data_IF_493110485403
#
_entry.id   IF_493110485403
#
_cell.length_a   1.000
_cell.length_b   1.000
_cell.length_c   1.000
_cell.angle_alpha   90.00
_cell.angle_beta   90.00
_cell.angle_gamma   90.00
#
_symmetry.space_group_name_H-M   'P 1'
#
loop_
_entity.id
_entity.type
_entity.pdbx_description
1 polymer ?
#
# COMPACT_ATOMS: atom_id res chain seq x y z
N UNK A 1 -50.90 46.32 31.74
CA UNK A 1 -50.94 44.85 31.80
C UNK A 1 -52.09 43.81 30.77
N UNK A 2 -52.29 43.23 30.45
CA UNK A 2 -52.66 42.98 29.41
C UNK A 2 -52.29 42.74 28.28
N UNK A 3 -51.42 41.77 27.42
CA UNK A 3 -51.33 40.85 26.40
C UNK A 3 -50.35 39.95 26.22
N UNK A 4 -50.34 38.85 26.55
CA UNK A 4 -48.77 37.73 25.91
C UNK A 4 -49.39 36.40 26.43
N UNK A 5 -50.54 36.40 25.71
CA UNK A 5 -50.65 34.96 25.90
C UNK A 5 -51.16 34.05 24.76
N UNK A 6 -51.60 34.48 23.78
CA UNK A 6 -51.96 33.76 22.25
C UNK A 6 -51.15 33.10 21.26
N UNK A 7 -49.67 33.21 21.92
CA UNK A 7 -48.70 32.88 20.85
C UNK A 7 -48.15 31.16 21.25
N UNK A 8 -48.30 30.94 22.26
CA UNK A 8 -48.01 29.34 22.46
C UNK A 8 -48.87 28.02 22.28
N UNK A 9 -50.38 28.61 21.78
CA UNK A 9 -50.88 27.19 21.65
C UNK A 9 -51.18 26.97 19.72
N UNK A 10 -50.16 27.33 18.92
CA UNK A 10 -50.24 26.62 17.29
C UNK A 10 -48.80 26.12 17.49
N UNK A 11 -47.94 25.47 18.61
CA UNK A 11 -47.02 24.80 18.47
C UNK A 11 -46.78 23.41 19.04
N UNK A 12 -48.03 23.27 19.64
CA UNK A 12 -48.40 21.95 20.32
C UNK A 12 -49.03 21.15 19.26
N UNK A 13 -49.76 21.62 18.98
CA UNK A 13 -50.43 20.67 17.71
C UNK A 13 -50.71 19.71 16.16
N UNK A 14 -49.11 19.99 16.74
CA UNK A 14 -48.34 19.31 15.02
C UNK A 14 -47.74 17.77 15.46
N UNK A 15 -47.86 17.19 16.93
CA UNK A 15 -47.42 16.02 17.07
C UNK A 15 -48.84 15.47 17.39
N UNK A 16 -48.84 13.84 16.80
CA UNK A 16 -50.00 13.38 17.07
C UNK A 16 -51.17 12.81 15.96
N UNK A 17 -50.79 11.61 15.59
CA UNK A 17 -51.56 10.88 14.38
C UNK A 17 -51.01 11.48 13.06
N UNK A 18 -50.18 10.34 12.54
CA UNK A 18 -50.63 9.12 11.49
C UNK A 18 -50.53 7.78 11.46
N UNK A 19 -50.92 7.53 12.09
CA UNK A 19 -50.36 5.24 12.16
C UNK A 19 -51.52 5.18 11.14
N UNK A 20 -51.29 3.77 10.26
CA UNK A 20 -52.04 2.80 9.53
C UNK A 20 -52.06 3.60 8.60
N UNK A 21 -52.32 2.46 6.81
CA UNK A 21 -51.77 1.35 6.71
C UNK A 21 -51.27 1.85 5.02
N UNK A 22 -50.05 0.56 4.70
CA UNK A 22 -50.52 -0.21 3.04
C UNK A 22 -48.96 -0.84 3.11
N UNK A 23 -49.14 -2.24 2.86
CA UNK A 23 -48.08 -2.99 2.88
C UNK A 23 -47.97 -3.11 1.57
N UNK A 24 -46.46 -3.38 0.47
CA UNK A 24 -45.64 -4.24 -0.02
C UNK A 24 -44.42 -3.59 -1.02
N UNK A 25 -43.02 -4.21 -0.70
CA UNK A 25 -42.30 -4.58 -1.77
C UNK A 25 -40.92 -3.61 -1.60
N UNK A 26 -40.24 -3.37 -1.19
CA UNK A 26 -39.28 -4.36 -0.67
C UNK A 26 -38.54 -4.74 0.48
N UNK A 27 -38.67 -4.87 1.32
CA UNK A 27 -38.45 -5.09 2.53
C UNK A 27 -36.71 -6.04 1.90
N UNK A 28 -35.57 -5.34 1.56
CA UNK A 28 -34.38 -6.04 1.58
C UNK A 28 -33.88 -6.07 2.98
N UNK A 29 -33.93 -7.48 3.37
CA UNK A 29 -33.70 -8.51 4.60
C UNK A 29 -32.28 -7.70 4.98
N UNK A 30 -32.56 -6.59 6.02
CA UNK A 30 -31.62 -6.27 7.07
C UNK A 30 -30.96 -6.87 8.37
N UNK A 31 -32.62 -7.95 8.64
CA UNK A 31 -31.31 -8.66 9.60
C UNK A 31 -30.88 -10.00 9.17
N UNK A 32 -30.30 -9.93 7.90
CA UNK A 32 -29.86 -11.30 7.46
C UNK A 32 -28.18 -10.80 7.05
N UNK A 33 -27.93 -9.40 7.37
CA UNK A 33 -26.15 -8.52 7.73
C UNK A 33 -25.29 -8.56 8.61
N UNK A 34 -26.66 -9.01 9.68
CA UNK A 34 -26.32 -9.49 11.35
C UNK A 34 -25.65 -10.59 11.81
N UNK A 35 -25.82 -11.43 11.19
CA UNK A 35 -24.98 -12.90 11.48
C UNK A 35 -23.65 -13.56 11.17
N UNK A 36 -22.73 -12.87 10.47
CA UNK A 36 -21.35 -12.91 10.13
C UNK A 36 -20.08 -12.23 10.71
N UNK A 37 -20.39 -10.72 11.25
CA UNK A 37 -19.32 -9.23 10.90
C UNK A 37 -18.96 -9.57 12.60
N UNK A 38 -18.90 -10.66 13.40
CA UNK A 38 -18.06 -10.65 14.42
C UNK A 38 -17.61 -11.55 14.75
N UNK A 39 -16.05 -11.53 14.42
CA UNK A 39 -15.23 -11.50 15.78
C UNK A 39 -13.92 -10.85 15.22
N UNK A 40 -13.84 -9.83 14.14
CA UNK A 40 -12.54 -9.74 13.30
C UNK A 40 -11.72 -8.04 13.91
N UNK A 41 -12.87 -7.59 14.47
CA UNK A 41 -12.32 -6.13 14.93
C UNK A 41 -12.11 -6.11 16.00
N UNK A 42 -12.75 -7.39 17.12
CA UNK A 42 -11.88 -7.61 18.45
C UNK A 42 -10.33 -7.78 17.93
N UNK A 43 -10.66 -8.81 17.06
CA UNK A 43 -9.36 -9.66 16.60
C UNK A 43 -8.01 -8.33 16.21
N UNK A 44 -8.48 -7.32 15.46
CA UNK A 44 -7.68 -6.21 14.81
C UNK A 44 -7.02 -5.64 15.94
N UNK A 45 -8.14 -4.94 16.95
CA UNK A 45 -7.76 -4.00 18.14
C UNK A 45 -6.71 -5.11 19.51
N UNK A 46 -7.25 -6.46 19.55
CA UNK A 46 -6.34 -7.08 19.97
C UNK A 46 -4.57 -7.38 19.70
N UNK A 47 -4.62 -7.64 18.75
CA UNK A 47 -3.06 -7.18 17.99
C UNK A 47 -2.78 -5.84 17.89
N UNK A 48 -3.38 -4.98 17.99
CA UNK A 48 -2.95 -3.65 17.96
C UNK A 48 -2.19 -3.35 19.54
N UNK A 49 -3.25 -4.12 20.26
CA UNK A 49 -2.80 -3.81 22.06
C UNK A 49 -1.55 -4.97 22.11
N UNK A 50 -1.37 -5.79 21.79
CA UNK A 50 -0.62 -6.14 21.80
C UNK A 50 1.04 -6.12 21.43
N UNK A 51 0.81 -5.55 19.98
CA UNK A 51 1.77 -4.82 19.24
C UNK A 51 2.55 -3.51 20.52
N UNK A 52 1.41 -2.74 21.17
CA UNK A 52 1.73 -1.74 21.36
C UNK A 52 2.47 -2.13 22.86
N UNK A 53 2.02 -3.13 23.66
CA UNK A 53 2.54 -3.83 24.51
C UNK A 53 4.19 -4.47 24.21
N UNK A 54 3.88 -5.09 23.30
CA UNK A 54 5.61 -5.27 22.45
C UNK A 54 6.37 -4.74 22.21
N UNK A 55 5.72 -3.66 21.93
CA UNK A 55 6.77 -2.10 21.65
C UNK A 55 7.50 -1.78 22.93
N UNK A 56 6.05 -1.41 23.62
CA UNK A 56 6.82 -0.87 25.09
C UNK A 56 7.55 -2.08 25.91
N UNK A 57 7.74 -3.12 26.00
CA UNK A 57 8.69 -4.30 26.04
C UNK A 57 9.97 -3.96 25.25
N UNK A 58 9.93 -3.62 23.88
CA UNK A 58 11.15 -3.42 22.81
C UNK A 58 11.87 -2.41 23.67
N UNK A 59 11.26 -1.13 24.15
CA UNK A 59 11.80 -0.01 24.55
C UNK A 59 12.30 -0.50 26.22
N UNK A 60 11.34 -0.94 27.03
CA UNK A 60 11.44 -1.27 28.08
C UNK A 60 12.74 -2.22 28.87
N UNK A 61 13.12 -3.19 27.93
CA UNK A 61 14.04 -4.64 28.06
C UNK A 61 15.16 -4.01 28.01
N UNK A 62 15.46 -3.80 26.62
CA UNK A 62 16.48 -2.81 26.83
C UNK A 62 17.38 -1.97 27.62
N UNK A 63 16.07 -0.84 28.00
CA UNK A 63 16.82 0.02 28.89
C UNK A 63 17.06 0.05 30.41
N UNK A 64 16.45 -1.38 30.35
CA UNK A 64 16.68 -1.90 32.19
C UNK A 64 17.58 -2.98 32.44
N UNK A 65 17.61 -3.57 30.86
CA UNK A 65 18.51 -4.44 31.75
C UNK A 65 20.11 -4.20 30.82
N UNK A 66 20.16 -3.29 29.87
CA UNK A 66 21.79 -2.60 29.24
C UNK A 66 22.91 -2.74 30.12
N UNK A 67 22.75 -2.83 32.04
CA UNK A 67 23.81 -2.61 32.88
C UNK A 67 23.77 -4.34 33.11
N UNK A 68 22.92 -5.36 32.72
CA UNK A 68 23.15 -6.82 33.62
C UNK A 68 23.55 -7.91 32.83
N UNK A 69 23.05 -7.55 30.99
CA UNK A 69 22.88 -8.52 30.19
C UNK A 69 24.65 -8.30 29.02
N UNK A 70 24.84 -9.41 28.51
CA UNK A 70 26.09 -9.29 27.38
C UNK A 70 25.61 -8.75 26.33
N UNK A 71 26.15 -7.39 25.74
CA UNK A 71 25.83 -6.91 24.84
C UNK A 71 25.11 -7.58 23.26
N UNK A 72 25.59 -8.77 22.76
CA UNK A 72 25.37 -9.54 22.04
C UNK A 72 23.73 -10.25 22.34
N UNK A 73 23.45 -10.75 23.28
CA UNK A 73 22.21 -11.46 23.86
C UNK A 73 21.07 -10.21 23.68
N UNK A 74 21.61 -9.26 24.68
CA UNK A 74 20.80 -8.02 24.45
C UNK A 74 19.85 -7.55 22.87
N UNK A 75 21.15 -7.38 21.57
CA UNK A 75 20.75 -7.06 20.37
C UNK A 75 20.37 -8.51 20.07
N UNK A 76 20.40 -9.51 19.87
CA UNK A 76 19.23 -10.41 19.21
C UNK A 76 17.67 -10.46 19.64
N UNK A 77 17.58 -10.48 21.13
CA UNK A 77 16.22 -9.83 21.65
C UNK A 77 16.14 -8.75 21.30
N UNK A 78 16.58 -7.88 21.00
CA UNK A 78 16.13 -7.03 20.61
C UNK A 78 15.30 -6.94 19.40
N UNK A 79 16.23 -7.33 18.40
CA UNK A 79 15.85 -7.89 17.18
C UNK A 79 14.44 -8.58 16.55
N UNK A 80 14.40 -9.75 17.62
CA UNK A 80 13.31 -10.46 17.54
C UNK A 80 12.30 -10.14 18.22
N UNK A 81 11.92 -8.85 19.52
CA UNK A 81 11.16 -8.12 20.13
C UNK A 81 10.72 -7.03 18.65
N UNK A 82 11.62 -6.69 17.74
CA UNK A 82 11.24 -5.87 17.03
C UNK A 82 10.70 -6.45 15.54
N UNK A 83 10.83 -7.59 15.50
CA UNK A 83 10.02 -8.22 14.33
C UNK A 83 9.06 -9.14 15.08
N UNK A 84 8.45 -9.64 15.90
CA UNK A 84 7.28 -9.77 16.48
C UNK A 84 6.40 -8.42 16.76
N UNK A 85 6.62 -7.08 16.63
CA UNK A 85 6.30 -6.54 16.83
C UNK A 85 5.29 -6.07 15.68
N UNK A 86 6.77 -5.92 14.50
CA UNK A 86 6.11 -5.94 13.10
C UNK A 86 5.28 -6.90 12.58
N UNK A 87 5.79 -7.68 13.11
CA UNK A 87 4.44 -9.32 12.61
C UNK A 87 2.83 -8.73 13.40
N UNK A 88 3.11 -8.07 14.31
CA UNK A 88 2.01 -8.05 14.99
C UNK A 88 0.71 -7.03 14.42
N UNK A 89 1.59 -6.03 13.95
CA UNK A 89 1.00 -4.74 13.09
C UNK A 89 0.81 -5.38 11.96
N UNK A 90 1.08 -6.06 11.33
CA UNK A 90 1.09 -6.72 10.14
C UNK A 90 0.14 -7.69 9.80
N UNK A 91 -0.48 -8.41 11.45
CA UNK A 91 -1.43 -9.14 11.48
C UNK A 91 -2.70 -8.06 11.46
N UNK A 92 -2.67 -6.92 12.24
CA UNK A 92 -3.37 -6.32 13.03
C UNK A 92 -4.29 -5.65 11.66
N UNK A 93 -3.11 -5.16 10.89
CA UNK A 93 -3.58 -4.75 9.63
C UNK A 93 -4.49 -5.68 8.72
N UNK A 94 -3.74 -6.73 8.36
CA UNK A 94 -4.58 -7.49 7.50
C UNK A 94 -6.28 -7.97 8.16
N UNK A 95 -6.52 -7.94 9.20
CA UNK A 95 -7.48 -8.23 9.87
C UNK A 95 -8.44 -6.35 9.75
N UNK A 96 -8.41 -5.42 9.67
CA UNK A 96 -8.46 -4.51 9.64
C UNK A 96 -9.05 -4.44 8.30
N UNK A 97 -7.77 -4.75 7.35
CA UNK A 97 -8.30 -4.69 5.86
C UNK A 97 -9.44 -5.46 5.37
N UNK A 98 -9.12 -6.59 5.86
CA UNK A 98 -10.61 -7.75 5.18
C UNK A 98 -11.71 -7.22 5.91
N UNK A 99 -11.87 -6.39 7.01
CA UNK A 99 -13.36 -6.25 7.11
C UNK A 99 -13.84 -4.67 6.57
N UNK A 100 -12.50 -4.09 6.56
CA UNK A 100 -12.85 -2.40 5.60
C UNK A 100 -12.96 -3.12 3.99
N UNK A 101 -13.06 -4.36 3.52
CA UNK A 101 -13.00 -5.12 2.21
C UNK A 101 -14.36 -5.17 2.01
N UNK A 102 -14.80 -5.70 2.37
CA UNK A 102 -16.56 -5.31 2.41
C UNK A 102 -17.61 -4.64 1.91
N UNK A 103 -17.33 -3.91 2.76
CA UNK A 103 -18.35 -2.54 2.51
C UNK A 103 -17.54 -1.73 0.67
N UNK A 104 -17.19 -2.52 0.04
CA UNK A 104 -16.36 -1.34 -1.24
C UNK A 104 -16.49 -2.29 -2.50
N UNK A 105 -18.09 -3.09 -2.37
CA UNK A 105 -18.46 -3.54 -3.24
C UNK A 105 -19.27 -2.27 -4.64
N UNK A 106 -18.43 -1.40 -4.84
CA UNK A 106 -18.78 -0.49 -6.02
C UNK A 106 -17.67 -0.89 -7.30
N UNK A 107 -16.97 -1.78 -7.43
CA UNK A 107 -16.87 -2.26 -8.34
C UNK A 107 -17.25 -3.22 -9.77
N UNK A 108 -18.54 -3.35 -9.44
CA UNK A 108 -19.54 -3.43 -10.42
C UNK A 108 -20.47 -2.40 -11.30
N UNK A 109 -19.84 -1.26 -11.39
CA UNK A 109 -20.56 -0.24 -12.66
C UNK A 109 -19.32 -0.48 -13.68
N UNK A 110 -20.23 -0.61 -14.92
CA UNK A 110 -20.20 -0.68 -16.39
C UNK A 110 -18.58 -0.35 -16.67
N UNK A 111 -18.07 -1.43 -17.19
CA UNK A 111 -16.70 -1.90 -17.83
C UNK A 111 -16.18 -1.50 -19.03
N UNK A 112 -17.57 -0.82 -19.48
CA UNK A 112 -17.85 -0.98 -21.10
C UNK A 112 -17.34 0.47 -21.73
N UNK A 113 -17.11 1.55 -21.00
CA UNK A 113 -16.81 3.27 -21.84
C UNK A 113 -15.60 3.79 -21.06
N UNK A 114 -14.67 3.05 -20.71
CA UNK A 114 -13.25 3.42 -19.70
C UNK A 114 -12.70 3.36 -20.71
N UNK A 115 -12.62 3.59 -22.06
CA UNK A 115 -11.36 3.74 -23.39
C UNK A 115 -10.80 5.04 -23.14
N UNK A 116 -11.48 6.49 -22.63
CA UNK A 116 -10.96 7.03 -22.92
C UNK A 116 -10.46 8.52 -21.21
N UNK A 117 -9.20 7.82 -20.88
CA UNK A 117 -8.54 8.53 -19.62
C UNK A 117 -8.30 10.33 -19.97
N UNK A 118 -9.48 11.24 -18.77
CA UNK A 118 -9.20 12.67 -19.44
C UNK A 118 -7.59 12.56 -18.71
N UNK A 119 -7.15 13.63 -19.14
CA UNK A 119 -5.61 14.15 -18.31
C UNK A 119 -6.18 15.30 -17.27
N UNK A 120 -7.15 14.92 -16.65
CA UNK A 120 -7.13 15.74 -14.97
C UNK A 120 -6.17 15.61 -14.19
N UNK A 121 -5.63 16.22 -13.27
CA UNK A 121 -4.94 16.62 -12.35
C UNK A 121 -4.64 15.19 -11.76
N UNK A 122 -5.78 14.59 -11.30
CA UNK A 122 -5.70 13.91 -10.36
C UNK A 122 -4.89 12.50 -11.19
N UNK A 123 -5.04 12.23 -12.45
CA UNK A 123 -4.95 10.65 -13.18
C UNK A 123 -3.10 11.01 -13.74
N UNK A 124 -2.86 12.67 -13.86
CA UNK A 124 -1.29 13.02 -14.29
C UNK A 124 -0.39 12.99 -12.56
N UNK A 125 -1.27 12.91 -11.99
CA UNK A 125 -0.44 12.66 -10.16
C UNK A 125 -0.75 11.25 -9.56
N UNK A 126 -1.60 10.70 -10.52
CA UNK A 126 -1.76 8.99 -10.31
C UNK A 126 -0.59 8.19 -11.38
N UNK A 127 -0.32 9.18 -12.38
CA UNK A 127 0.83 8.46 -13.18
C UNK A 127 2.11 8.39 -12.66
N UNK A 128 2.28 9.55 -12.20
CA UNK A 128 3.73 10.24 -11.65
C UNK A 128 3.89 9.47 -10.85
N UNK A 129 3.06 8.80 -9.71
CA UNK A 129 2.94 8.27 -8.49
C UNK A 129 3.84 6.37 -8.52
N UNK A 130 3.05 6.16 -10.12
CA UNK A 130 3.18 5.01 -10.44
C UNK A 130 5.27 4.49 -10.93
N UNK A 131 4.90 5.94 -11.94
CA UNK A 131 6.47 6.05 -12.28
C UNK A 131 7.69 6.19 -10.92
N UNK A 132 7.35 6.51 -9.88
CA UNK A 132 8.19 7.09 -8.58
C UNK A 132 8.34 5.65 -7.92
N UNK A 133 6.98 5.13 -8.08
CA UNK A 133 7.31 3.92 -7.03
C UNK A 133 8.07 2.74 -8.20
N UNK A 134 8.05 2.74 -9.41
CA UNK A 134 8.27 2.00 -10.06
C UNK A 134 10.17 1.84 -9.68
N UNK A 135 10.16 3.64 -10.05
CA UNK A 135 11.67 3.70 -10.13
C UNK A 135 12.48 3.77 -8.48
N UNK A 136 11.47 3.43 -7.58
CA UNK A 136 11.78 3.35 -6.01
C UNK A 136 11.96 1.62 -6.01
N UNK A 137 11.06 1.02 -6.43
CA UNK A 137 11.09 -0.43 -6.29
C UNK A 137 12.47 -1.45 -7.04
N UNK A 138 12.78 -0.70 -8.52
CA UNK A 138 14.01 -0.61 -9.12
C UNK A 138 15.19 -0.82 -8.52
N UNK A 139 15.10 0.77 -7.64
CA UNK A 139 16.27 1.31 -7.24
C UNK A 139 17.30 0.31 -5.89
N UNK A 140 16.30 -0.59 -5.32
CA UNK A 140 16.28 -1.96 -4.38
C UNK A 140 17.42 -2.97 -5.30
N UNK A 141 17.32 -3.44 -6.63
CA UNK A 141 17.98 -3.85 -7.24
C UNK A 141 19.99 -3.23 -7.23
N UNK A 142 20.08 -2.04 -7.33
CA UNK A 142 20.81 -1.22 -7.05
C UNK A 142 21.59 -1.17 -5.73
N UNK A 143 22.34 -2.37 -4.99
CA UNK A 143 22.50 -1.87 -3.40
C UNK A 143 23.88 -1.64 -3.46
N UNK A 144 24.50 -0.78 -2.45
CA UNK A 144 25.74 -0.15 -2.45
C UNK A 144 26.76 -0.73 -1.85
N UNK A 145 26.70 -1.93 -1.27
CA UNK A 145 27.59 -3.38 -1.31
C UNK A 145 27.05 -3.95 -2.57
N UNK A 146 26.41 -4.38 -3.42
CA UNK A 146 26.46 -5.07 -4.69
C UNK A 146 27.67 -4.18 -5.67
N UNK A 147 28.62 -4.48 -5.79
CA UNK A 147 29.33 -3.42 -6.75
C UNK A 147 28.92 -3.70 -8.18
N UNK A 148 28.21 -2.36 -8.49
CA UNK A 148 27.59 -2.42 -10.25
C UNK A 148 29.05 -1.91 -10.52
N UNK A 149 29.82 -2.92 -11.16
CA UNK A 149 31.42 -3.15 -11.68
C UNK A 149 31.36 -2.43 -12.98
N UNK A 150 30.20 -1.81 -13.32
CA UNK A 150 30.21 -0.68 -14.32
C UNK A 150 29.54 0.84 -14.63
N UNK A 151 29.08 1.07 -13.49
CA UNK A 151 28.72 2.28 -12.78
C UNK A 151 28.57 3.16 -11.14
N UNK A 152 29.41 4.23 -11.04
CA UNK A 152 29.52 4.44 -9.67
C UNK A 152 27.82 5.35 -9.73
N UNK A 153 27.66 5.62 -10.45
CA UNK A 153 26.09 6.36 -10.10
C UNK A 153 24.93 5.41 -10.42
N UNK A 154 25.01 4.36 -10.98
CA UNK A 154 23.80 3.75 -10.75
C UNK A 154 23.56 3.42 -9.09
N UNK A 155 25.09 2.74 -8.50
CA UNK A 155 24.52 2.96 -6.90
C UNK A 155 24.28 3.86 -6.33
N UNK A 156 23.99 5.41 -6.81
CA UNK A 156 23.26 6.43 -6.24
C UNK A 156 21.70 5.88 -6.12
N UNK A 157 21.67 4.95 -6.91
CA UNK A 157 19.86 5.19 -7.25
C UNK A 157 19.32 4.59 -6.03
N UNK A 158 19.78 3.51 -5.03
CA UNK A 158 19.67 3.03 -4.53
C UNK A 158 19.09 4.04 -3.14
N UNK A 159 19.71 5.67 -3.25
CA UNK A 159 19.19 6.42 -2.05
C UNK A 159 17.77 6.71 -2.45
N UNK A 160 17.06 6.31 -3.51
CA UNK A 160 15.41 6.73 -4.12
C UNK A 160 14.82 5.86 -2.95
N UNK A 161 14.95 4.46 -2.20
CA UNK A 161 14.42 3.90 -1.85
C UNK A 161 15.25 3.86 -0.14
N UNK A 162 16.64 4.17 0.17
CA UNK A 162 17.04 4.79 1.31
C UNK A 162 17.64 5.95 1.36
N UNK A 163 16.57 6.90 1.49
CA UNK A 163 17.25 8.59 1.41
C UNK A 163 18.34 8.89 2.06
N UNK A 164 19.43 8.12 2.82
CA UNK A 164 20.82 8.41 3.25
C UNK A 164 21.91 7.67 3.13
N UNK A 165 22.97 8.76 3.39
CA UNK A 165 24.35 8.03 3.38
C UNK A 165 24.37 7.87 4.90
N UNK A 166 25.56 6.76 5.55
CA UNK A 166 25.57 6.60 6.64
C UNK A 166 26.22 7.51 7.71
N UNK A 167 25.44 8.34 8.94
CA UNK A 167 26.37 9.55 9.96
C UNK A 167 25.42 10.50 10.11
N UNK A 168 26.14 11.59 9.31
CA UNK A 168 25.41 12.53 9.85
C UNK A 168 24.18 13.00 8.85
N UNK A 169 24.28 12.79 7.73
CA UNK A 169 22.71 12.37 6.91
C UNK A 169 22.02 12.29 6.89
N UNK A 170 22.14 10.94 7.58
CA UNK A 170 20.76 9.89 8.17
C UNK A 170 20.12 10.63 9.05
N UNK A 171 21.12 11.33 10.22
CA UNK A 171 20.39 11.66 11.90
C UNK A 171 19.63 13.39 10.85
N UNK A 172 20.14 13.71 10.06
CA UNK A 172 19.03 14.72 9.78
C UNK A 172 17.48 14.14 8.70
N UNK A 173 18.08 13.49 7.93
CA UNK A 173 17.41 12.80 7.30
C UNK A 173 16.13 11.64 7.71
N UNK A 174 16.37 11.32 9.12
CA UNK A 174 15.74 10.29 10.29
C UNK A 174 14.09 11.43 10.69
N UNK A 175 15.23 12.66 11.32
CA UNK A 175 14.07 13.69 11.89
C UNK A 175 13.11 14.30 10.67
N UNK A 176 13.60 14.45 9.86
CA UNK A 176 12.41 15.02 8.39
C UNK A 176 11.62 13.68 8.17
N UNK A 177 12.52 12.74 7.75
CA UNK A 177 11.48 11.33 7.65
C UNK A 177 10.35 11.09 8.98
N UNK A 178 10.72 11.14 10.09
CA UNK A 178 10.07 10.99 11.44
C UNK A 178 8.95 12.24 11.40
N UNK A 179 8.89 13.23 11.12
CA UNK A 179 7.77 14.50 10.70
C UNK A 179 7.11 14.06 9.88
N UNK A 180 7.54 13.44 8.58
CA UNK A 180 6.72 13.38 7.59
C UNK A 180 5.95 11.87 8.14
N UNK A 181 6.32 11.21 8.36
CA UNK A 181 5.13 9.97 8.88
C UNK A 181 4.23 11.00 9.70
N UNK A 182 3.91 11.90 10.24
CA UNK A 182 2.51 12.05 10.84
C UNK A 182 1.90 12.36 9.82
N UNK A 183 2.69 13.75 8.72
CA UNK A 183 1.60 13.90 7.90
C UNK A 183 0.46 13.46 7.72
N UNK A 184 0.00 12.11 7.18
CA UNK A 184 -0.92 12.09 6.53
C UNK A 184 -2.52 12.20 7.84
N UNK A 185 -1.98 11.36 8.92
CA UNK A 185 -2.83 12.01 9.91
C UNK A 185 -2.89 13.43 10.40
N UNK A 186 -1.74 14.19 10.27
CA UNK A 186 -2.02 15.48 10.63
C UNK A 186 -3.07 16.41 9.42
N UNK A 187 -2.37 15.80 8.61
CA UNK A 187 -3.56 16.17 6.57
C UNK A 187 -5.01 15.61 7.00
N UNK A 188 -5.24 14.24 7.27
CA UNK A 188 -6.89 14.24 7.93
C UNK A 188 -7.36 14.87 8.59
N UNK A 189 -6.88 15.06 10.05
CA UNK A 189 -7.44 16.18 10.79
C UNK A 189 -7.42 17.70 10.35
N UNK A 190 -6.75 18.17 9.84
CA UNK A 190 -6.72 19.34 9.21
C UNK A 190 -7.74 19.70 8.37
N UNK A 191 -7.83 18.75 7.14
CA UNK A 191 -8.86 18.40 6.34
C UNK A 191 -10.20 18.76 7.11
N UNK A 192 -10.46 17.74 8.34
CA UNK A 192 -12.05 17.58 9.02
C UNK A 192 -12.28 18.84 9.89
N UNK A 193 -10.47 19.66 10.64
CA UNK A 193 -11.32 20.50 11.21
C UNK A 193 -11.36 21.72 9.93
N UNK A 194 -11.25 22.11 9.05
CA UNK A 194 -11.54 22.51 7.83
C UNK A 194 -12.86 22.82 7.89
N UNK A 195 -13.28 21.17 7.29
CA UNK A 195 -15.01 21.02 7.09
C UNK A 195 -15.33 21.75 8.42
N UNK A 196 -15.18 20.74 9.57
CA UNK A 196 -16.10 21.53 10.69
C UNK A 196 -16.32 23.25 10.74
N UNK A 197 -15.32 23.96 10.49
CA UNK A 197 -15.47 25.00 10.80
C UNK A 197 -16.20 25.46 9.57
N UNK A 198 -16.03 25.61 8.67
CA UNK A 198 -16.60 25.84 7.21
C UNK A 198 -18.39 25.47 7.57
N UNK A 199 -18.77 24.20 8.38
CA UNK A 199 -20.51 24.01 7.87
C UNK A 199 -20.56 24.41 9.41
N UNK A 200 -19.89 24.93 10.20
CA UNK A 200 -20.45 26.08 11.37
C UNK A 200 -20.34 27.23 11.17
N UNK A 201 -19.88 28.22 9.82
CA UNK A 201 -19.50 29.65 9.51
C UNK A 201 -21.01 29.77 8.48
N UNK A 202 -20.48 28.89 7.22
CA UNK A 202 -21.33 29.00 6.19
C UNK A 202 -22.58 27.58 5.87
N UNK A 203 -23.01 27.22 6.69
CA UNK A 203 -23.86 25.66 6.53
C UNK A 203 -23.50 24.44 5.58
N UNK A 204 -24.18 23.89 5.88
CA UNK A 204 -24.17 22.15 5.65
C UNK A 204 -23.91 22.06 3.57
N UNK A 205 -25.00 23.29 2.72
CA UNK A 205 -25.21 23.36 1.88
C UNK A 205 -23.67 24.26 0.94
N UNK A 206 -22.93 24.74 1.73
CA UNK A 206 -21.60 25.39 1.25
C UNK A 206 -20.79 24.30 1.06
N UNK A 207 -20.73 23.90 2.08
CA UNK A 207 -19.28 22.66 2.65
C UNK A 207 -19.84 21.40 2.10
N UNK A 208 -20.96 20.83 1.57
CA UNK A 208 -21.27 19.95 1.08
C UNK A 208 -20.48 20.60 -0.55
N UNK A 209 -21.03 21.63 -1.37
CA UNK A 209 -21.17 22.15 -2.24
C UNK A 209 -19.15 22.64 -2.42
N UNK A 210 -18.45 22.80 -1.90
CA UNK A 210 -16.58 22.45 -1.41
C UNK A 210 -16.37 21.95 -1.12
N UNK A 211 -16.73 20.46 -0.74
CA UNK A 211 -16.31 19.32 -1.05
C UNK A 211 -16.45 18.63 -2.04
N UNK A 212 -17.56 18.30 -2.92
CA UNK A 212 -18.05 17.68 -4.37
C UNK A 212 -16.58 18.78 -5.34
N UNK A 213 -16.80 20.12 -4.87
CA UNK A 213 -15.48 20.24 -6.03
C UNK A 213 -14.12 20.58 -5.49
N UNK A 214 -13.92 20.34 -4.17
CA UNK A 214 -12.26 20.52 -4.32
C UNK A 214 -11.72 18.77 -3.52
N UNK A 215 -12.88 18.16 -3.31
CA UNK A 215 -12.30 16.54 -2.40
C UNK A 215 -11.59 16.17 -3.35
N UNK A 216 -11.35 15.85 -4.58
CA UNK A 216 -10.34 15.36 -5.81
C UNK A 216 -9.14 15.87 -5.47
N UNK A 217 -9.14 17.08 -5.73
CA UNK A 217 -7.67 18.04 -5.64
C UNK A 217 -7.03 17.72 -4.00
N UNK A 218 -7.71 17.55 -3.43
CA UNK A 218 -7.07 17.62 -1.59
C UNK A 218 -6.52 16.40 -2.00
N UNK A 219 -7.66 14.90 -2.04
CA UNK A 219 -6.90 13.88 -1.95
C UNK A 219 -6.14 13.27 -2.67
N UNK A 220 -5.62 13.52 -3.98
CA UNK A 220 -4.56 13.10 -4.52
C UNK A 220 -3.90 13.94 -4.16
N UNK A 221 -3.64 14.83 -3.48
CA UNK A 221 -2.22 15.40 -2.80
C UNK A 221 -2.10 14.11 -1.88
N UNK A 222 -2.85 13.43 -1.09
CA UNK A 222 -2.75 12.65 -0.05
C UNK A 222 -2.18 11.36 -0.30
N UNK A 223 -2.67 11.13 -1.70
CA UNK A 223 -2.69 9.50 -2.57
C UNK A 223 -0.96 9.88 -2.77
N UNK A 224 -0.90 11.12 -3.43
CA UNK A 224 0.67 11.12 -3.94
C UNK A 224 1.81 11.32 -3.10
N UNK A 225 1.66 12.00 -1.86
CA UNK A 225 2.62 11.89 -0.64
C UNK A 225 2.62 10.53 0.29
N UNK A 226 1.41 10.29 0.32
CA UNK A 226 1.63 8.39 0.88
C UNK A 226 2.52 7.71 -0.25
N UNK A 227 2.00 7.62 -1.50
CA UNK A 227 2.37 6.53 -2.40
C UNK A 227 3.96 6.88 -2.65
N UNK A 228 4.48 7.90 -2.57
CA UNK A 228 6.08 8.60 -2.88
C UNK A 228 6.74 8.05 -1.75
N UNK A 229 5.76 8.77 -0.63
CA UNK A 229 7.10 8.56 1.12
C UNK A 229 6.99 7.46 1.34
N UNK A 230 6.19 6.67 1.12
CA UNK A 230 5.57 5.20 1.65
C UNK A 230 7.47 4.58 2.10
N UNK A 231 7.96 4.62 0.84
CA UNK A 231 8.92 3.95 1.23
C UNK A 231 10.13 4.28 1.54
N UNK A 232 10.26 5.55 1.61
CA UNK A 232 11.80 6.16 2.37
C UNK A 232 11.04 6.23 3.88
N UNK A 233 9.66 6.88 4.24
CA UNK A 233 9.57 7.11 5.41
C UNK A 233 9.75 5.69 6.48
N UNK A 234 9.50 4.16 6.01
CA UNK A 234 9.32 2.94 6.68
C UNK A 234 11.04 2.40 6.48
N UNK A 235 11.44 2.74 5.62
CA UNK A 235 13.01 2.67 5.43
C UNK A 235 13.70 3.07 6.37
N UNK A 236 13.43 4.52 6.70
CA UNK A 236 13.83 5.52 7.47
C UNK A 236 14.05 4.74 8.94
N UNK A 237 12.87 4.76 9.34
CA UNK A 237 12.18 4.16 10.24
C UNK A 237 12.77 3.02 11.06
N UNK A 238 13.21 1.93 10.02
CA UNK A 238 13.71 0.52 10.03
C UNK A 238 15.07 1.38 10.46
N UNK A 239 15.55 2.18 9.52
CA UNK A 239 16.95 2.38 9.58
C UNK A 239 17.59 2.59 11.33
N UNK A 240 16.57 3.61 11.62
CA UNK A 240 16.86 3.82 13.01
C UNK A 240 16.46 3.21 14.55
N UNK A 241 16.23 1.99 13.68
CA UNK A 241 16.24 0.69 15.01
C UNK A 241 18.20 -0.35 14.23
N UNK A 242 18.00 -0.64 13.08
CA UNK A 242 18.74 -1.59 13.21
C UNK A 242 20.10 -1.15 13.53
N UNK A 243 20.67 -2.72 13.89
CA UNK A 243 21.89 -2.35 15.15
C UNK A 243 23.00 -3.84 14.29
N UNK A 244 23.85 -3.32 14.17
CA UNK A 244 24.94 -4.29 14.30
C UNK A 244 25.60 -4.48 15.62
N UNK A 245 25.67 -5.90 16.05
CA UNK A 245 26.32 -6.73 17.21
C UNK A 245 27.27 -7.28 17.31
N UNK A 246 28.10 -6.76 16.93
CA UNK A 246 29.44 -7.71 16.94
C UNK A 246 30.28 -7.22 18.13
N UNK A 247 30.94 -8.56 18.91
CA UNK A 247 31.07 -8.61 20.04
C UNK A 247 32.45 -7.73 20.57
N UNK A 248 32.67 -6.88 19.73
CA UNK A 248 33.69 -5.72 19.81
C UNK A 248 32.74 -4.26 19.61
N UNK A 249 31.96 -4.45 18.84
CA UNK A 249 31.41 -3.30 18.01
C UNK A 249 29.88 -3.34 18.23
N UNK A 250 29.22 -2.41 18.97
CA UNK A 250 27.63 -2.33 19.22
C UNK A 250 27.15 -1.05 18.60
N UNK A 251 26.90 -0.71 17.26
CA UNK A 251 26.42 0.62 16.81
C UNK A 251 25.66 0.36 16.03
N UNK A 252 24.81 1.66 15.58
CA UNK A 252 23.44 1.74 14.87
C UNK A 252 24.11 1.78 13.37
N UNK A 253 23.92 0.72 12.29
CA UNK A 253 24.29 0.84 10.91
C UNK A 253 24.32 1.79 10.22
N UNK A 254 22.95 2.46 10.44
CA UNK A 254 23.29 3.88 9.73
C UNK A 254 23.88 5.09 10.44
N UNK A 255 24.21 5.24 12.08
CA UNK A 255 25.19 5.72 11.90
C UNK A 255 26.38 5.29 13.30
N UNK A 256 27.81 4.94 12.72
CA UNK A 256 28.35 3.97 13.57
C UNK A 256 28.81 4.92 14.89
N UNK A 257 29.01 6.27 14.78
CA UNK A 257 28.89 6.86 15.82
C UNK A 257 27.99 6.91 17.02
N UNK A 258 27.00 6.29 16.98
CA UNK A 258 25.49 6.08 17.43
C UNK A 258 25.35 4.60 18.32
N UNK A 259 26.04 4.63 19.44
CA UNK A 259 26.21 3.30 20.13
C UNK A 259 24.72 2.36 20.61
N UNK A 260 24.56 0.98 20.01
CA UNK A 260 23.55 0.26 20.24
C UNK A 260 22.72 0.48 21.36
N UNK A 261 21.19 0.47 21.84
CA UNK A 261 20.98 0.38 22.75
C UNK A 261 20.72 1.54 23.95
N UNK A 262 22.21 2.10 23.94
CA UNK A 262 22.06 3.20 24.71
C UNK A 262 22.28 4.93 24.07
N UNK A 263 22.03 5.56 25.17
CA UNK A 263 21.93 7.05 24.92
C UNK A 263 21.31 7.61 23.61
N UNK A 264 21.73 7.96 22.58
CA UNK A 264 21.06 8.95 21.12
C UNK A 264 20.16 7.74 20.55
N UNK A 265 20.61 6.28 20.64
CA UNK A 265 19.82 4.71 19.93
C UNK A 265 18.62 5.21 20.59
N UNK A 266 18.60 4.95 22.14
CA UNK A 266 17.28 5.29 22.51
C UNK A 266 15.71 5.48 22.18
N UNK A 267 16.05 7.47 21.74
CA UNK A 267 15.30 8.13 21.29
C UNK A 267 14.54 7.67 20.10
N UNK A 268 15.48 7.41 19.24
CA UNK A 268 15.23 6.74 17.97
C UNK A 268 14.59 5.40 17.56
N UNK A 269 14.80 4.72 19.04
CA UNK A 269 13.91 3.49 18.57
C UNK A 269 12.63 3.65 18.86
N UNK A 270 12.24 4.46 20.50
CA UNK A 270 11.13 5.06 20.60
C UNK A 270 10.53 6.13 19.44
N UNK A 271 10.83 7.21 18.62
CA UNK A 271 10.09 7.44 17.75
C UNK A 271 10.24 6.64 16.72
N UNK A 272 10.47 5.99 16.25
CA UNK A 272 11.06 4.74 14.90
C UNK A 272 9.30 3.99 15.51
N UNK A 273 9.11 3.57 16.50
CA UNK A 273 8.21 2.85 17.17
C UNK A 273 6.74 3.39 17.03
N UNK A 274 6.49 4.94 17.48
CA UNK A 274 5.51 5.30 17.30
C UNK A 274 5.20 5.95 15.94
N UNK A 275 6.13 6.15 14.85
CA UNK A 275 6.08 6.72 13.43
C UNK A 275 5.62 5.04 13.08
N UNK A 276 5.81 4.17 13.41
CA UNK A 276 5.52 2.75 13.02
C UNK A 276 3.71 2.80 13.24
N UNK A 277 3.93 2.74 14.05
CA UNK A 277 2.50 2.44 14.66
C UNK A 277 1.27 3.54 14.21
N UNK A 278 1.71 4.49 14.31
CA UNK A 278 1.00 5.71 13.09
C UNK A 278 0.92 5.68 11.59
N UNK A 279 1.87 5.66 10.80
CA UNK A 279 2.16 5.66 9.55
C UNK A 279 2.21 4.72 9.13
N UNK A 280 2.03 3.43 9.46
CA UNK A 280 2.09 2.11 8.31
C UNK A 280 0.68 2.00 7.87
N UNK A 281 -0.05 1.50 9.46
CA UNK A 281 -1.71 1.73 9.04
C UNK A 281 -2.07 2.97 8.22
N UNK A 282 -2.02 4.00 9.08
CA UNK A 282 -2.64 5.19 8.30
C UNK A 282 -2.19 5.62 6.42
N UNK A 283 -1.04 5.14 6.11
CA UNK A 283 -0.46 5.61 5.02
C UNK A 283 -1.04 4.09 4.31
N UNK A 284 -1.44 2.59 4.63
CA UNK A 284 -1.92 1.68 4.01
C UNK A 284 -3.33 2.06 3.56
N UNK A 285 -4.10 2.61 4.82
CA UNK A 285 -5.83 2.68 4.74
C UNK A 285 -5.90 3.93 3.19
N UNK A 286 -4.92 5.22 3.46
CA UNK A 286 -5.12 6.57 2.64
C UNK A 286 -4.90 6.17 1.61
N UNK A 287 -3.83 5.30 1.16
CA UNK A 287 -3.53 4.72 -0.02
C UNK A 287 -5.15 3.87 -1.13
N UNK A 288 -5.53 3.15 -0.03
CA UNK A 288 -6.38 2.26 -0.30
C UNK A 288 -7.86 3.31 -0.43
N UNK A 289 -7.92 3.91 0.38
CA UNK A 289 -9.40 4.69 0.11
C UNK A 289 -9.58 5.95 -0.36
N UNK A 290 -8.30 6.66 -1.16
CA UNK A 290 -8.20 7.71 -1.79
C UNK A 290 -7.91 7.51 -3.73
N UNK A 291 -7.96 5.75 -3.42
CA UNK A 291 -8.36 5.26 -5.24
C UNK A 291 -9.32 6.15 -5.89
N UNK A 292 -10.33 6.01 -5.09
CA UNK A 292 -11.52 6.29 -5.72
C UNK A 292 -12.19 7.33 -6.99
N UNK A 293 -11.14 8.42 -6.34
CA UNK A 293 -11.12 9.75 -6.84
C UNK A 293 -10.00 10.40 -8.08
N UNK A 294 -9.45 8.54 -8.27
CA UNK A 294 -9.09 9.10 -9.47
C UNK A 294 -9.74 7.86 -11.19
N UNK A 295 -9.37 8.29 -12.28
CA UNK A 295 -10.20 7.21 -13.04
C UNK A 295 -9.30 6.00 -12.90
N UNK A 296 -7.89 6.09 -12.75
CA UNK A 296 -6.92 5.13 -12.20
C UNK A 296 -7.59 4.57 -10.97
N UNK A 297 -8.38 3.81 -10.49
CA UNK A 297 -8.34 2.78 -10.03
C UNK A 297 -7.89 1.71 -9.71
N UNK A 298 -7.40 1.10 -8.58
CA UNK A 298 -6.63 -0.53 -8.43
C UNK A 298 -7.52 -1.28 -7.24
N UNK A 299 -7.75 -2.86 -7.41
CA UNK A 299 -8.33 -3.33 -6.46
C UNK A 299 -7.89 -3.26 -5.30
N UNK A 300 -8.39 -3.26 -4.40
CA UNK A 300 -8.19 -2.46 -2.81
C UNK A 300 -7.20 -3.80 -2.76
N UNK A 301 -7.87 -4.72 -2.41
CA UNK A 301 -6.87 -6.39 -1.86
C UNK A 301 -5.55 -6.30 -2.33
N UNK A 302 -5.64 -6.26 -3.87
CA UNK A 302 -4.19 -5.79 -4.57
C UNK A 302 -3.45 -4.83 -4.02
N UNK A 303 -3.73 -3.52 -3.83
CA UNK A 303 -2.90 -2.35 -3.31
C UNK A 303 -2.60 -2.85 -2.25
N UNK A 304 -3.06 -3.34 -1.27
CA UNK A 304 -3.02 -3.88 0.00
C UNK A 304 -2.05 -4.53 0.26
N UNK A 305 -1.79 -6.00 -0.53
CA UNK A 305 -0.90 -7.01 -0.74
C UNK A 305 0.84 -5.97 -1.65
N UNK A 306 0.30 -5.13 -2.44
CA UNK A 306 1.66 -4.50 -3.18
C UNK A 306 2.19 -3.74 -1.72
N UNK A 307 1.41 -2.83 -0.92
CA UNK A 307 1.71 -1.97 0.17
C UNK A 307 3.00 -3.27 1.19
N UNK A 308 2.22 -4.19 1.11
CA UNK A 308 3.19 -5.36 2.18
C UNK A 308 4.20 -5.90 1.58
N UNK A 309 3.92 -5.90 0.29
CA UNK A 309 5.80 -6.31 -0.05
C UNK A 309 6.83 -5.21 -0.34
N UNK A 310 6.48 -3.62 0.07
CA UNK A 310 7.07 -3.10 0.04
C UNK A 310 7.89 -3.15 1.16
N UNK A 311 6.64 -3.03 2.31
CA UNK A 311 7.41 -3.37 3.89
C UNK A 311 8.32 -4.40 3.89
N UNK A 312 7.97 -5.40 3.63
CA UNK A 312 9.08 -6.81 3.28
C UNK A 312 10.69 -6.19 2.58
N UNK A 313 10.77 -5.32 1.40
CA UNK A 313 11.79 -4.67 0.38
C UNK A 313 12.59 -3.87 1.85
N UNK A 314 12.22 -3.14 1.84
CA UNK A 314 12.10 -1.90 2.96
C UNK A 314 13.01 -2.67 4.12
N UNK A 315 12.33 -3.26 4.86
CA UNK A 315 12.93 -4.65 6.00
C UNK A 315 14.30 -5.26 5.74
N UNK A 316 13.88 -5.87 4.38
CA UNK A 316 15.12 -6.79 4.12
C UNK A 316 16.36 -5.88 3.58
N UNK A 317 16.72 -4.48 2.95
CA UNK A 317 17.26 -3.80 2.30
C UNK A 317 17.86 -3.08 3.89
N UNK A 318 17.28 -2.86 5.57
CA UNK A 318 17.77 -2.63 6.69
C UNK A 318 18.89 -3.65 7.14
N UNK A 319 17.76 -4.75 7.10
CA UNK A 319 18.19 -5.55 8.24
C UNK A 319 18.87 -6.80 7.76
N UNK A 320 19.43 -7.08 6.25
CA UNK A 320 20.08 -8.12 6.21
C UNK A 320 20.84 -7.32 4.97
N UNK A 321 21.60 -6.27 5.44
CA UNK A 321 23.34 -5.69 4.40
C UNK A 321 23.97 -6.60 4.90
N UNK A 322 24.64 -7.30 5.51
CA UNK A 322 25.48 -8.15 5.64
C UNK A 322 25.09 -9.84 4.77
N UNK A 323 24.10 -9.89 4.80
CA UNK A 323 23.07 -10.84 3.86
C UNK A 323 22.64 -10.78 2.62
N UNK A 324 23.75 -10.31 1.30
CA UNK A 324 23.38 -10.13 0.71
C UNK A 324 22.91 -10.64 -0.52
N UNK A 325 23.32 -12.26 -0.45
CA UNK A 325 22.33 -12.91 -1.18
C UNK A 325 20.98 -13.13 -0.80
N UNK A 326 20.82 -13.00 0.48
CA UNK A 326 19.36 -13.03 1.02
C UNK A 326 18.92 -11.92 0.82
N UNK A 327 19.13 -10.82 0.87
CA UNK A 327 18.50 -9.51 0.51
C UNK A 327 17.73 -9.58 -0.85
N UNK A 328 19.04 -10.03 -2.18
CA UNK A 328 18.48 -10.48 -3.87
C UNK A 328 17.94 -10.86 -4.13
N UNK A 329 17.60 -12.54 -3.25
CA UNK A 329 16.84 -13.39 -2.78
C UNK A 329 15.34 -12.86 -2.70
N UNK A 330 15.36 -12.30 -1.64
CA UNK A 330 13.72 -12.02 -1.33
C UNK A 330 13.64 -10.46 -2.13
N UNK A 331 14.34 -10.01 -3.14
CA UNK A 331 13.84 -8.95 -3.99
C UNK A 331 13.32 -9.30 -5.21
N UNK A 332 14.06 -10.53 -5.72
CA UNK A 332 13.54 -11.37 -6.59
C UNK A 332 12.48 -11.91 -6.65
N UNK A 333 12.36 -12.83 -5.46
CA UNK A 333 10.97 -13.15 -5.02
C UNK A 333 9.62 -12.17 -4.95
N UNK A 334 9.93 -10.74 -4.37
CA UNK A 334 8.80 -9.72 -4.05
C UNK A 334 8.71 -9.18 -5.66
N UNK A 335 9.63 -8.92 -6.04
CA UNK A 335 9.16 -8.47 -7.83
C UNK A 335 8.64 -9.74 -8.99
N UNK A 336 8.97 -10.69 -8.57
CA UNK A 336 8.48 -11.85 -9.38
C UNK A 336 7.06 -11.83 -8.57
N UNK A 337 6.37 -12.14 -7.18
CA UNK A 337 5.06 -11.96 -7.12
C UNK A 337 4.14 -10.83 -7.24
N UNK A 338 4.98 -9.91 -7.09
CA UNK A 338 3.99 -8.33 -7.96
C UNK A 338 4.12 -8.47 -9.29
N UNK A 339 5.07 -8.60 -10.04
CA UNK A 339 4.97 -9.21 -12.09
C UNK A 339 3.45 -10.42 -11.97
N UNK A 340 3.73 -11.42 -11.45
CA UNK A 340 2.46 -12.13 -11.11
C UNK A 340 0.92 -12.26 -10.72
N UNK A 341 0.91 -11.03 -9.93
CA UNK A 341 -0.38 -10.58 -9.58
C UNK A 341 -0.55 -9.72 -10.43
N UNK A 342 0.12 -8.98 -10.87
CA UNK A 342 -0.38 -7.66 -12.04
C UNK A 342 -0.77 -8.89 -13.47
N UNK A 343 0.00 -9.28 -13.07
CA UNK A 343 -0.54 -10.42 -14.96
C UNK A 343 -2.11 -10.96 -14.49
N UNK A 344 -1.84 -11.79 -13.63
CA UNK A 344 -2.93 -12.63 -13.36
C UNK A 344 -4.39 -11.94 -12.91
N UNK A 345 -4.21 -10.99 -11.55
CA UNK A 345 -5.64 -10.25 -11.02
C UNK A 345 -5.90 -9.08 -12.00
N UNK A 346 -4.88 -8.41 -12.84
CA UNK A 346 -5.32 -7.26 -13.92
C UNK A 346 -5.55 -6.00 -12.79
N UNK A 347 -5.03 -5.71 -11.73
CA UNK A 347 -5.75 -4.62 -10.51
C UNK A 347 -6.15 -3.79 -10.62
N UNK A 348 -5.75 -2.65 -11.67
CA UNK A 348 -6.42 -1.89 -12.53
C UNK A 348 -7.72 -1.67 -13.48
N UNK A 349 -8.53 -1.33 -13.15
CA UNK A 349 -10.07 -1.27 -14.50
C UNK A 349 -9.13 -0.66 -15.65
N UNK A 350 -8.46 0.27 -15.49
CA UNK A 350 -7.27 0.76 -16.93
C UNK A 350 -6.14 0.03 -17.87
N UNK A 351 -6.89 -0.80 -18.65
CA UNK A 351 -6.11 -2.09 -19.39
C UNK A 351 -4.52 -1.39 -19.40
N UNK A 352 -4.30 -0.45 -20.26
CA UNK A 352 -2.77 0.13 -20.50
C UNK A 352 -2.27 0.66 -19.20
N UNK A 353 -2.63 1.25 -18.25
CA UNK A 353 -1.96 0.93 -16.83
C UNK A 353 -1.44 -0.14 -16.46
N UNK A 354 -2.13 -1.48 -16.54
CA UNK A 354 -1.87 -2.84 -16.07
C UNK A 354 -0.86 -3.09 -16.74
N UNK A 355 -0.66 -2.67 -18.11
CA UNK A 355 0.41 -3.18 -19.64
C UNK A 355 1.67 -2.66 -18.68
N UNK A 356 1.66 -1.16 -18.37
CA UNK A 356 2.56 -0.41 -17.72
C UNK A 356 2.85 -1.00 -16.46
N UNK A 357 2.42 -1.52 -16.12
CA UNK A 357 3.04 -1.70 -14.63
C UNK A 357 3.41 -3.56 -14.45
N UNK A 358 3.46 -4.22 -15.78
CA UNK A 358 3.95 -5.21 -16.05
C UNK A 358 5.06 -5.24 -16.51
N UNK A 359 5.37 -3.84 -17.41
CA UNK A 359 6.58 -4.04 -18.10
C UNK A 359 7.27 -3.04 -16.67
N UNK A 360 7.24 -2.47 -16.35
CA UNK A 360 7.99 -2.08 -14.78
C UNK A 360 8.24 -3.14 -14.36
N UNK A 361 7.17 -4.19 -13.53
CA UNK A 361 7.32 -5.02 -12.75
C UNK A 361 8.89 -6.18 -13.44
N UNK A 362 8.90 -6.15 -14.99
CA UNK A 362 9.47 -7.00 -15.46
C UNK A 362 11.05 -6.91 -15.75
N UNK A 363 10.82 -5.41 -16.07
CA UNK A 363 12.29 -4.73 -15.90
C UNK A 363 13.21 -4.48 -14.33
N UNK A 364 12.07 -4.13 -13.50
CA UNK A 364 12.63 -4.38 -12.03
C UNK A 364 13.32 -6.04 -12.04
N UNK A 365 12.36 -6.61 -12.00
CA UNK A 365 12.65 -8.31 -12.09
C UNK A 365 13.76 -8.91 -12.54
N UNK A 366 14.20 -8.24 -13.85
CA UNK A 366 15.81 -8.36 -14.96
C UNK A 366 16.75 -7.83 -14.09
N UNK A 367 16.13 -6.31 -13.86
CA UNK A 367 17.53 -5.49 -12.63
C UNK A 367 17.96 -6.47 -11.65
N UNK A 368 17.30 -7.00 -10.66
CA UNK A 368 17.26 -7.65 -9.56
C UNK A 368 18.22 -8.99 -9.95
N UNK A 369 17.86 -9.82 -11.53
CA UNK A 369 18.75 -10.83 -11.59
C UNK A 369 20.04 -10.24 -12.35
N UNK A 370 20.53 -9.50 -13.10
CA UNK A 370 21.59 -8.45 -13.45
C UNK A 370 22.11 -8.07 -11.67
N UNK A 371 21.86 -7.93 -10.72
CA UNK A 371 22.80 -7.77 -9.73
C UNK A 371 22.46 -8.82 -8.83
N UNK A 372 22.17 -9.68 -8.77
CA UNK A 372 22.73 -11.12 -8.68
C UNK A 372 23.38 -11.27 -9.57
N UNK A 373 23.69 -11.62 -10.33
CA UNK A 373 25.04 -11.93 -11.24
C UNK A 373 26.38 -10.89 -11.22
N UNK A 374 26.24 -9.80 -11.01
CA UNK A 374 27.33 -8.66 -10.67
C UNK A 374 27.63 -9.24 -9.46
N UNK A 375 27.13 -10.32 -8.36
CA UNK A 375 27.77 -10.39 -7.10
C UNK A 375 28.55 -11.66 -7.12
N UNK A 376 28.69 -12.11 -8.19
CA UNK A 376 29.38 -13.47 -8.12
C UNK A 376 30.85 -12.45 -8.75
N UNK A 377 31.87 -12.91 -7.81
CA UNK A 377 33.14 -13.04 -8.03
C UNK A 377 34.20 -13.17 -9.37
N UNK A 378 33.29 -14.49 -9.99
CA UNK A 378 34.02 -15.01 -11.35
C UNK A 378 33.35 -13.55 -12.33
N UNK A 379 32.39 -13.17 -12.49
CA UNK A 379 32.17 -12.38 -13.36
C UNK A 379 32.69 -11.05 -13.77
N UNK A 380 32.90 -10.79 -15.30
CA UNK A 380 33.84 -9.65 -15.47
C UNK A 380 32.69 -8.48 -15.36
N UNK A 381 33.19 -7.05 -14.71
CA UNK A 381 32.86 -6.14 -14.21
C UNK A 381 31.96 -5.50 -15.44
N UNK A 382 32.19 -5.55 -16.43
CA UNK A 382 31.14 -5.01 -17.49
C UNK A 382 29.84 -6.28 -17.86
N UNK A 383 30.09 -7.27 -17.32
CA UNK A 383 29.11 -8.17 -17.95
C UNK A 383 27.68 -7.67 -17.49
N UNK A 384 27.48 -7.25 -15.99
CA UNK A 384 26.14 -7.29 -15.92
C UNK A 384 25.14 -6.07 -16.02
N UNK A 385 26.02 -5.00 -16.59
CA UNK A 385 25.50 -3.76 -17.32
C UNK A 385 25.00 -4.38 -18.84
N UNK A 386 26.12 -5.16 -19.60
CA UNK A 386 25.80 -5.00 -20.69
C UNK A 386 24.14 -6.22 -20.41
N UNK A 387 24.06 -7.19 -19.93
CA UNK A 387 23.13 -7.96 -19.67
C UNK A 387 22.15 -7.58 -19.28
N UNK A 388 22.12 -6.11 -18.56
CA UNK A 388 20.84 -4.98 -18.19
C UNK A 388 20.20 -4.59 -19.08
N UNK A 389 20.87 -4.18 -19.76
CA UNK A 389 20.97 -2.95 -21.12
C UNK A 389 20.04 -3.86 -22.24
N UNK A 390 20.72 -5.30 -22.33
CA UNK A 390 20.53 -6.01 -23.69
C UNK A 390 19.40 -6.23 -23.32
N UNK A 391 18.98 -6.80 -21.70
CA UNK A 391 17.79 -7.51 -21.47
C UNK A 391 16.78 -6.98 -21.56
N UNK A 392 16.80 -5.36 -21.11
CA UNK A 392 15.66 -4.43 -21.33
C UNK A 392 15.40 -4.22 -22.32
N UNK A 393 16.43 -3.99 -23.84
CA UNK A 393 15.95 -3.97 -25.02
C UNK A 393 15.42 -5.13 -25.51
N UNK A 394 15.76 -6.20 -25.34
CA UNK A 394 14.66 -7.55 -25.56
C UNK A 394 13.34 -7.23 -24.84
N UNK A 395 13.68 -7.23 -23.17
CA UNK A 395 11.99 -7.08 -22.72
C UNK A 395 11.03 -5.57 -23.37
N UNK A 396 11.47 -4.88 -23.80
CA UNK A 396 10.91 -3.80 -24.36
C UNK A 396 10.35 -4.20 -26.00
N UNK A 397 11.36 -4.89 -26.74
CA UNK A 397 10.87 -5.45 -28.07
C UNK A 397 10.00 -6.53 -27.95
N UNK A 398 10.18 -7.55 -27.08
CA UNK A 398 9.06 -8.74 -26.72
C UNK A 398 7.43 -8.17 -26.52
N UNK A 399 7.78 -7.16 -25.34
CA UNK A 399 6.36 -6.41 -24.77
C UNK A 399 6.01 -5.79 -26.38
N UNK A 400 6.57 -4.83 -27.30
CA UNK A 400 6.17 -4.48 -28.49
C UNK A 400 5.71 -5.33 -29.41
N UNK A 401 6.16 -6.01 -29.74
CA UNK A 401 5.44 -7.54 -30.47
C UNK A 401 4.75 -8.19 -29.92
N UNK A 402 4.83 -8.47 -28.62
CA UNK A 402 2.88 -9.19 -27.89
C UNK A 402 2.37 -8.46 -28.12
N UNK A 403 2.07 -6.96 -27.38
CA UNK A 403 1.18 -5.86 -27.60
C UNK A 403 0.68 -5.88 -29.01
N UNK A 404 1.60 -5.63 -29.81
CA UNK A 404 1.49 -5.48 -31.28
C UNK A 404 0.47 -6.73 -31.67
N UNK A 405 0.74 -7.82 -31.47
CA UNK A 405 0.36 -8.86 -32.17
C UNK A 405 -0.76 -9.63 -31.56
N UNK A 406 -0.76 -8.92 -30.36
CA UNK A 406 -1.88 -9.88 -29.53
C UNK A 406 -3.25 -9.38 -29.54
N UNK A 407 -4.37 -8.07 -30.56
CA UNK A 407 -5.10 -7.95 -31.02
C UNK A 407 -5.30 -9.30 -32.13
N UNK A 408 -4.23 -9.23 -33.06
CA UNK A 408 -4.63 -9.99 -34.61
C UNK A 408 -4.52 -11.90 -34.02
N UNK A 409 -3.94 -12.12 -32.75
CA UNK A 409 -3.54 -13.70 -32.66
C UNK A 409 -4.65 -14.07 -31.96
N UNK A 410 -5.98 -13.00 -31.18
CA UNK A 410 -7.42 -12.99 -30.42
C UNK A 410 -8.33 -13.13 -31.57
N UNK A 411 -8.02 -12.20 -32.66
CA UNK A 411 -8.56 -12.42 -33.69
C UNK A 411 -9.14 -13.93 -34.43
N UNK A 412 -8.09 -14.23 -34.84
CA UNK A 412 -7.66 -15.60 -35.38
C UNK A 412 -8.00 -16.67 -34.50
N UNK A 413 -8.12 -16.52 -33.25
CA UNK A 413 -7.97 -17.81 -31.83
C UNK A 413 -9.63 -17.43 -32.28
N UNK A 414 -10.41 -16.28 -32.16
CA UNK A 414 -12.03 -16.82 -32.04
C UNK A 414 -12.37 -17.32 -32.85
N UNK A 415 -11.70 -17.22 -34.03
CA UNK A 415 -12.54 -17.54 -35.42
C UNK A 415 -12.28 -18.69 -35.84
N UNK A 416 -11.33 -19.54 -35.17
CA UNK A 416 -10.83 -20.94 -35.10
C UNK A 416 -11.86 -21.81 -34.49
N UNK A 417 -12.47 -22.81 -35.69
CA UNK A 417 -13.69 -23.43 -35.44
C UNK A 417 -13.80 -24.39 -34.30
N UNK A 418 -12.68 -24.73 -33.50
CA UNK A 418 -12.67 -25.45 -32.45
C UNK A 418 -13.19 -25.11 -31.16
N UNK A 419 -13.22 -23.88 -30.80
CA UNK A 419 -13.82 -23.42 -29.91
C UNK A 419 -15.15 -23.19 -30.24
N UNK A 420 -16.15 -22.86 -31.20
CA UNK A 420 -17.48 -23.05 -31.36
C UNK A 420 -18.51 -23.92 -30.94
N UNK A 421 -17.42 -25.49 -30.39
CA UNK A 421 -18.38 -26.53 -30.41
C UNK A 421 -18.70 -26.35 -28.82
N UNK A 422 -18.16 -25.84 -27.81
CA UNK A 422 -18.61 -26.34 -26.28
C UNK A 422 -19.49 -25.16 -26.17
N UNK A 423 -20.55 -23.68 -26.87
CA UNK A 423 -21.06 -23.37 -26.50
C UNK A 423 -22.85 -23.57 -27.23
N UNK A 424 -22.49 -24.83 -27.74
CA UNK A 424 -23.80 -25.27 -28.77
C UNK A 424 -24.37 -26.65 -27.91
N UNK A 425 -23.20 -26.90 -26.62
CA UNK A 425 -24.37 -27.86 -26.08
C UNK A 425 -25.31 -27.36 -24.64
N UNK A 426 -25.87 -26.16 -24.83
CA UNK A 426 -26.22 -26.35 -23.33
C UNK A 426 -27.47 -25.37 -23.65
N UNK A 427 -28.02 -25.52 -25.11
CA UNK A 427 -29.30 -24.85 -25.57
C UNK A 427 -29.98 -26.32 -25.08
N UNK A 428 -30.86 -26.81 -24.42
CA UNK A 428 -32.10 -27.57 -23.70
C UNK A 428 -33.22 -27.07 -24.67
N UNK A 429 -33.09 -28.54 -25.32
CA UNK A 429 -34.74 -28.02 -26.26
C UNK A 429 -36.12 -27.62 -25.04
N UNK A 430 -36.90 -26.60 -25.65
CA UNK A 430 -37.71 -26.64 -24.54
C UNK A 430 -39.38 -27.39 -25.63
N UNK A 431 -39.37 -28.03 -25.17
CA UNK A 431 -40.63 -28.80 -25.29
C UNK A 431 -41.55 -28.27 -24.63
N UNK A 432 -42.37 -27.02 -24.65
CA UNK A 432 -43.28 -26.74 -24.03
C UNK A 432 -44.73 -28.04 -24.62
N UNK A 433 -45.12 -29.27 -23.99
CA UNK A 433 -45.96 -29.58 -24.43
C UNK A 433 -47.25 -29.15 -24.16
N UNK A 434 -48.12 -28.26 -24.78
CA UNK A 434 -49.23 -27.81 -24.40
C UNK A 434 -50.71 -28.77 -24.16
N UNK A 435 -51.13 -28.54 -22.65
CA UNK A 435 -52.17 -29.42 -22.52
C UNK A 435 -53.37 -28.62 -21.89
N UNK A 436 -54.60 -28.46 -23.45
CA UNK A 436 -55.40 -27.67 -23.04
C UNK A 436 -56.39 -28.67 -21.93
N UNK A 437 -57.07 -28.01 -21.19
CA UNK A 437 -58.30 -28.64 -20.69
C UNK A 437 -59.04 -27.47 -20.30
N UNK A 438 -60.21 -27.64 -20.69
CA UNK A 438 -61.84 -27.44 -20.75
C UNK A 438 -62.76 -28.30 -21.11
N UNK A 439 -64.08 -28.59 -20.44
CA UNK A 439 -64.81 -27.51 -19.92
C UNK A 439 -64.62 -27.49 -18.51
#
# INVERSE_FOLDING_TARGET
MVNQDIHLRDIENKMENDTDSDDDADSVNVENANKSKIPFRKIGQLFLAIAIVVAVVCIALPSSLVNKLEPYSSGVIFKALFGSFMVCLFICLCFIYYLGSESQAMWDVDSDSFGDLNLSFSNVTAIIGIVIEFVQICSFSFNAESSYLGSKYLGYSNYLAIPYKPGTPFRVMYWVMFVIAFSPYIFVVVVRLVLHFMTKRFGEGYTATFVSKYQQNIYSILWFLVNTMYLPVISTMFGGVDCTVDGSLNTLDSDPTINCLKGLHIPFIVCSLIALVMYYPAASFAQSQTQNISDIKFKPRVVFIFVQGKVILASMTVFATNLIKLYLGAVIAVNFCFLVINVALKPCLVEWVNRMRTVFFSFCFWCTICSWVAYDDNTKSYAPLVLLIVGWVVLAIGFFLFYTFRPIVMEYVSKAPFMRKSNRSLKAPSSAASMDISP
#
